data_IF_996428287656
#
_entry.id   IF_996428287656
#
_cell.length_a   1.000
_cell.length_b   1.000
_cell.length_c   1.000
_cell.angle_alpha   90.00
_cell.angle_beta   90.00
_cell.angle_gamma   90.00
#
_symmetry.space_group_name_H-M   'P 1'
#
loop_
_entity.id
_entity.type
_entity.pdbx_description
1 polymer ?
#
# COMPACT_ATOMS: atom_id res chain seq x y z
N UNK A 1 -13.84 9.49 8.54
CA UNK A 1 -12.09 8.76 8.29
C UNK A 1 -12.24 7.67 7.29
N UNK A 2 -12.73 7.57 6.28
CA UNK A 2 -12.78 6.77 4.91
C UNK A 2 -11.70 7.04 3.75
N UNK A 3 -11.59 8.04 3.50
CA UNK A 3 -11.60 8.58 1.98
C UNK A 3 -9.79 8.50 1.64
N UNK A 4 -8.97 8.85 2.55
CA UNK A 4 -7.65 9.13 2.07
C UNK A 4 -6.80 7.46 1.89
N UNK A 5 -7.20 6.73 2.15
CA UNK A 5 -6.22 5.33 2.42
C UNK A 5 -7.09 4.77 0.91
N UNK A 6 -7.92 5.14 0.82
CA UNK A 6 -8.54 5.03 -0.68
C UNK A 6 -8.08 5.14 -2.16
N UNK A 7 -7.79 6.63 -1.92
CA UNK A 7 -6.65 6.82 -2.75
C UNK A 7 -5.39 6.06 -3.45
N UNK A 8 -5.08 5.67 -2.33
CA UNK A 8 -4.00 4.45 -3.05
C UNK A 8 -4.13 3.49 -3.35
N UNK A 9 -5.19 2.84 -3.00
CA UNK A 9 -5.89 1.65 -3.06
C UNK A 9 -6.13 1.27 -4.66
N UNK A 10 -6.76 2.61 -5.61
CA UNK A 10 -6.91 2.36 -7.17
C UNK A 10 -5.68 2.15 -7.91
N UNK A 11 -4.53 3.01 -7.76
CA UNK A 11 -3.19 2.46 -8.17
C UNK A 11 -2.58 1.61 -8.16
N UNK A 12 -2.69 0.97 -6.58
CA UNK A 12 -2.22 -0.37 -6.56
C UNK A 12 -2.91 -1.35 -7.01
N UNK A 13 -4.32 -1.32 -7.13
CA UNK A 13 -5.46 -2.59 -7.40
C UNK A 13 -5.02 -3.21 -8.82
N UNK A 14 -4.99 -2.04 -9.44
CA UNK A 14 -4.57 -1.47 -11.10
C UNK A 14 -3.00 -2.53 -11.79
N UNK A 15 -1.72 -2.25 -10.76
CA UNK A 15 -1.09 -2.73 -10.77
C UNK A 15 -0.78 -4.57 -10.50
N UNK A 16 -1.24 -4.81 -9.20
CA UNK A 16 -1.90 -6.15 -9.00
C UNK A 16 -2.58 -7.16 -9.65
N UNK A 17 -3.40 -6.17 -10.63
CA UNK A 17 -4.14 -7.06 -11.85
C UNK A 17 -3.05 -6.89 -12.86
N UNK A 18 -2.08 -5.99 -13.25
CA UNK A 18 -0.56 -6.36 -13.91
C UNK A 18 0.14 -7.84 -13.93
N UNK A 19 0.24 -7.43 -12.60
CA UNK A 19 1.24 -8.51 -12.02
C UNK A 19 0.48 -9.66 -11.81
N UNK A 20 -0.55 -9.93 -11.75
CA UNK A 20 -1.44 -11.17 -11.63
C UNK A 20 -1.56 -11.62 -13.19
N UNK A 21 -1.48 -10.82 -14.34
CA UNK A 21 -1.36 -10.98 -15.48
C UNK A 21 0.03 -11.58 -16.48
N UNK A 22 1.07 -11.05 -15.64
CA UNK A 22 2.12 -10.67 -16.03
C UNK A 22 2.87 -12.47 -15.01
N UNK A 23 2.00 -13.15 -14.30
CA UNK A 23 2.21 -14.10 -13.23
C UNK A 23 3.40 -15.38 -14.23
N UNK A 24 3.30 -15.36 -14.83
CA UNK A 24 4.38 -16.20 -16.12
C UNK A 24 5.81 -15.43 -15.50
N UNK A 25 6.12 -14.28 -15.26
CA UNK A 25 7.44 -14.17 -14.56
C UNK A 25 8.00 -13.83 -13.32
N UNK A 26 8.15 -15.16 -12.80
CA UNK A 26 8.30 -15.27 -11.00
C UNK A 26 9.92 -14.98 -11.01
N UNK A 27 9.82 -13.32 -10.53
CA UNK A 27 10.98 -12.43 -9.85
C UNK A 27 11.00 -13.26 -8.35
N UNK A 28 12.36 -13.16 -8.08
CA UNK A 28 12.22 -13.31 -6.23
C UNK A 28 11.87 -11.81 -5.95
N UNK A 29 12.41 -10.76 -6.55
CA UNK A 29 12.53 -9.24 -6.26
C UNK A 29 10.62 -9.15 -6.02
N UNK A 30 9.59 -9.46 -6.76
CA UNK A 30 8.60 -9.38 -6.85
C UNK A 30 8.02 -9.93 -5.43
N UNK A 31 7.92 -10.98 -4.72
CA UNK A 31 7.74 -11.79 -3.87
C UNK A 31 8.33 -10.98 -2.44
N UNK A 32 9.02 -10.35 -2.64
CA UNK A 32 9.52 -9.43 -1.65
C UNK A 32 8.84 -7.79 -1.66
N UNK A 33 8.70 -7.61 -2.66
CA UNK A 33 7.89 -6.48 -2.73
C UNK A 33 6.23 -6.93 -2.04
N UNK A 34 6.09 -7.86 -2.97
CA UNK A 34 4.09 -8.10 -2.85
C UNK A 34 4.11 -8.71 -0.98
N UNK A 35 5.10 -9.31 -0.58
CA UNK A 35 5.20 -9.36 1.01
C UNK A 35 5.13 -7.88 1.90
N UNK A 36 6.46 -6.91 1.50
CA UNK A 36 6.57 -5.70 1.96
C UNK A 36 4.97 -5.10 2.40
N UNK A 37 4.65 -4.78 1.03
CA UNK A 37 3.10 -4.24 0.63
C UNK A 37 2.26 -5.22 1.72
N UNK A 38 1.64 -6.18 1.76
CA UNK A 38 1.29 -6.77 2.71
C UNK A 38 1.19 -6.65 4.47
N UNK A 39 2.59 -6.72 4.55
CA UNK A 39 2.79 -6.29 5.34
C UNK A 39 2.52 -4.49 6.38
N UNK A 40 2.77 -3.65 5.22
CA UNK A 40 2.40 -2.36 5.67
C UNK A 40 0.70 -1.80 5.17
N UNK A 41 -0.05 -2.95 4.51
CA UNK A 41 -1.63 -2.98 4.18
C UNK A 41 -2.21 -3.59 5.83
N UNK A 42 -1.34 -4.47 6.31
CA UNK A 42 -1.93 -5.24 7.34
C UNK A 42 -1.66 -4.09 8.95
N UNK A 43 -0.81 -3.52 8.73
CA UNK A 43 -0.22 -2.29 9.96
C UNK A 43 -1.43 -1.44 9.74
N UNK A 44 -1.55 -0.61 8.54
CA UNK A 44 -2.72 0.37 8.17
C UNK A 44 -3.56 0.12 8.57
N UNK A 45 -4.23 -0.94 8.16
CA UNK A 45 -6.07 -1.37 8.79
C UNK A 45 -5.95 -1.81 10.00
N UNK A 46 -4.46 -2.13 10.32
CA UNK A 46 -4.48 -2.21 12.32
C UNK A 46 -4.86 -1.02 12.82
N UNK A 47 -3.95 0.45 12.24
CA UNK A 47 -4.09 1.78 12.85
C UNK A 47 -5.22 2.33 12.72
N UNK A 48 -6.00 2.26 11.77
CA UNK A 48 -7.48 2.38 11.56
C UNK A 48 -8.45 1.64 12.05
N UNK A 49 -8.57 0.42 12.60
CA UNK A 49 -9.12 -0.19 13.82
C UNK A 49 -9.15 0.07 15.17
N UNK A 50 -7.90 0.31 15.82
CA UNK A 50 -7.69 0.27 16.69
C UNK A 50 -7.97 2.34 17.12
N UNK A 51 -8.66 3.08 16.09
CA UNK A 51 -9.25 3.86 16.16
C UNK A 51 -7.71 5.17 16.45
N UNK A 52 -7.48 5.28 15.15
CA UNK A 52 -6.91 6.53 14.47
C UNK A 52 -7.48 7.80 15.11
N UNK A 53 -8.14 7.89 16.21
CA UNK A 53 -8.66 9.41 16.07
C UNK A 53 -7.60 10.27 17.24
N UNK A 54 -6.64 9.47 17.84
CA UNK A 54 -5.93 10.40 18.51
C UNK A 54 -4.70 9.94 18.03
N UNK A 55 -3.95 11.21 17.21
CA UNK A 55 -2.73 11.12 16.08
C UNK A 55 -1.35 10.47 17.16
N UNK A 56 -1.76 9.04 17.03
CA UNK A 56 -0.42 8.30 17.19
C UNK A 56 1.13 8.40 16.14
N UNK A 57 1.74 9.38 16.59
CA UNK A 57 3.06 9.86 15.75
C UNK A 57 3.52 8.96 15.35
N UNK A 58 4.45 8.19 16.64
CA UNK A 58 5.09 7.01 16.60
C UNK A 58 4.67 5.79 15.65
N UNK A 59 3.58 5.51 15.77
CA UNK A 59 2.39 4.87 14.43
C UNK A 59 2.73 5.34 13.28
N UNK A 60 2.39 6.69 13.43
CA UNK A 60 2.49 7.25 11.81
C UNK A 60 4.17 6.87 10.90
N UNK A 61 4.68 7.24 12.11
CA UNK A 61 6.18 6.65 11.38
C UNK A 61 6.17 5.43 11.28
N UNK A 62 6.22 4.83 11.90
CA UNK A 62 6.24 2.83 11.67
C UNK A 62 5.64 2.52 10.71
N UNK A 63 4.50 3.29 9.99
CA UNK A 63 3.73 3.02 8.67
C UNK A 63 4.45 3.52 7.47
N UNK A 64 5.05 4.85 7.04
CA UNK A 64 5.37 5.57 6.36
C UNK A 64 7.16 4.86 6.35
N UNK A 65 7.25 4.02 7.40
CA UNK A 65 9.02 2.96 6.95
C UNK A 65 8.61 1.94 6.41
N UNK A 66 7.16 1.04 6.73
CA UNK A 66 6.36 -0.19 6.03
C UNK A 66 6.01 0.65 4.26
N UNK A 67 5.28 1.57 4.47
CA UNK A 67 5.40 2.09 3.03
C UNK A 67 7.22 2.46 2.08
N UNK A 68 7.48 2.93 2.60
CA UNK A 68 8.85 3.01 2.40
C UNK A 68 9.46 1.94 2.06
N UNK A 69 9.76 1.15 2.92
CA UNK A 69 10.38 -0.33 2.83
C UNK A 69 9.57 -1.26 1.38
N UNK A 70 8.41 -0.89 1.28
CA UNK A 70 7.69 -1.44 0.34
C UNK A 70 8.43 -0.99 -1.21
N UNK A 71 7.88 0.67 -1.29
CA UNK A 71 8.35 1.43 -2.34
C UNK A 71 9.85 0.58 -2.61
N UNK A 72 10.98 0.65 -2.40
CA UNK A 72 12.15 -0.06 -2.46
C UNK A 72 12.56 -1.05 -2.86
N UNK A 73 11.61 -2.07 -2.38
CA UNK A 73 11.38 -3.58 -2.99
C UNK A 73 10.98 -3.32 -4.57
N UNK A 74 9.70 -2.51 -4.28
CA UNK A 74 9.22 -2.41 -5.62
C UNK A 74 10.14 -1.68 -6.99
N UNK A 75 11.01 -1.01 -6.59
CA UNK A 75 11.61 -0.21 -7.74
C UNK A 75 12.05 -1.11 -8.77
N UNK A 76 12.50 -2.60 -8.22
CA UNK A 76 13.00 -3.41 -9.53
C UNK A 76 11.87 -3.81 -10.09
N UNK A 77 10.87 -4.52 -9.49
CA UNK A 77 9.69 -4.95 -10.40
C UNK A 77 9.14 -3.46 -11.46
N UNK A 78 8.93 -2.36 -10.52
CA UNK A 78 8.06 -1.62 -11.28
C UNK A 78 8.16 -0.10 -10.62
N UNK A 79 8.86 0.88 -11.68
CA UNK A 79 9.27 2.11 -10.84
C UNK A 79 8.12 3.10 -10.60
N UNK A 80 7.26 3.07 -11.67
CA UNK A 80 5.68 3.19 -11.19
C UNK A 80 4.97 3.31 -9.94
N UNK A 81 5.49 2.18 -9.32
CA UNK A 81 4.91 1.54 -8.76
C UNK A 81 5.65 1.50 -7.30
N UNK A 82 7.00 1.54 -7.17
CA UNK A 82 7.90 2.17 -5.75
C UNK A 82 7.37 3.62 -6.43
N UNK A 83 7.48 4.62 -6.79
CA UNK A 83 6.77 6.12 -6.67
C UNK A 83 5.88 6.15 -5.86
N UNK A 84 4.53 5.52 -6.45
CA UNK A 84 3.16 5.67 -5.65
C UNK A 84 3.50 4.85 -4.02
N UNK A 85 4.21 3.81 -3.91
CA UNK A 85 4.03 3.37 -2.49
C UNK A 85 5.14 4.55 -1.73
N UNK A 86 6.07 5.09 -2.15
CA UNK A 86 6.86 5.95 -1.84
C UNK A 86 6.19 7.84 -1.18
N UNK A 87 5.08 7.71 -1.93
CA UNK A 87 3.91 8.80 -2.30
C UNK A 87 3.26 8.30 -0.50
N UNK A 88 3.04 7.10 -0.59
CA UNK A 88 2.07 6.95 0.65
C UNK A 88 2.83 7.02 1.92
N UNK A 89 4.69 6.89 1.68
CA UNK A 89 5.00 6.49 2.61
C UNK A 89 5.14 8.35 3.33
N UNK A 90 5.27 9.02 2.39
CA UNK A 90 5.30 10.42 3.01
C UNK A 90 4.49 10.97 3.46
N UNK A 91 2.92 10.48 2.74
CA UNK A 91 1.55 10.74 3.61
C UNK A 91 1.91 10.53 5.21
N UNK A 92 2.20 9.20 5.38
CA UNK A 92 2.75 9.17 6.79
C UNK A 92 3.38 9.92 7.48
N UNK A 93 4.49 10.05 7.12
CA UNK A 93 5.55 11.26 7.55
C UNK A 93 5.47 12.55 8.24
N UNK A 94 4.20 13.21 7.11
CA UNK A 94 3.89 14.30 7.10
C UNK A 94 2.53 14.94 6.39
N UNK A 95 1.34 14.85 7.60
CA UNK A 95 0.31 14.37 7.08
C UNK A 95 -0.54 15.78 7.57
N UNK A 96 0.50 16.77 7.90
CA UNK A 96 -0.14 18.34 8.46
C UNK A 96 -0.43 18.51 6.31
N UNK A 97 0.66 18.34 5.45
CA UNK A 97 0.44 18.89 4.07
C UNK A 97 -0.90 18.67 3.11
N UNK A 98 -1.87 17.74 3.49
CA UNK A 98 -2.48 17.25 2.27
C UNK A 98 -4.00 17.38 3.20
N UNK A 99 -4.48 18.69 3.04
CA UNK A 99 -6.63 19.02 2.83
C UNK A 99 -7.20 17.74 2.41
N UNK A 100 -8.40 17.24 3.17
CA UNK A 100 -9.19 16.18 3.42
C UNK A 100 -10.16 15.97 1.85
N UNK A 101 -9.75 17.60 0.95
CA UNK A 101 -10.72 17.33 -0.04
C UNK A 101 -10.53 16.75 -1.51
N UNK A 102 -9.94 16.02 -1.29
CA UNK A 102 -9.92 14.94 -2.56
C UNK A 102 -10.15 13.29 -2.33
N UNK A 103 -10.66 12.80 -1.22
CA UNK A 103 -10.60 11.52 -1.01
C UNK A 103 -11.97 10.94 -1.15
N UNK A 104 -12.78 11.25 -1.99
CA UNK A 104 -14.01 10.20 -2.58
C UNK A 104 -14.10 10.30 -4.37
N UNK A 105 -13.32 8.98 -4.63
CA UNK A 105 -13.83 8.46 -5.86
C UNK A 105 -12.87 7.07 -6.22
N UNK A 106 -13.70 5.89 -5.91
CA UNK A 106 -13.49 4.26 -6.33
C UNK A 106 -13.14 3.82 -4.71
N UNK A 107 -14.62 3.07 -3.98
CA UNK A 107 -14.27 2.22 -3.17
C UNK A 107 -13.96 1.14 -3.71
N UNK A 108 -12.39 0.64 -3.50
CA UNK A 108 -11.40 -0.36 -3.65
C UNK A 108 -11.16 -0.47 -1.81
N UNK A 109 -12.02 -1.69 -1.91
CA UNK A 109 -11.60 -1.93 -0.24
C UNK A 109 -10.47 -3.03 -0.05
N UNK A 110 -10.38 -2.57 0.92
CA UNK A 110 -8.79 -3.29 1.94
C UNK A 110 -8.95 -5.04 1.11
N UNK A 111 -9.80 -5.71 1.11
CA UNK A 111 -10.00 -6.78 1.35
C UNK A 111 -9.90 -7.77 0.03
N UNK A 112 -10.45 -6.46 -0.90
CA UNK A 112 -10.36 -6.87 -2.18
C UNK A 112 -8.30 -6.85 -2.62
N UNK A 113 -7.73 -6.21 -2.05
CA UNK A 113 -6.30 -5.85 -2.16
C UNK A 113 -5.63 -7.04 -1.48
N UNK A 114 -5.98 -7.26 -0.31
CA UNK A 114 -5.45 -8.19 0.32
C UNK A 114 -5.63 -9.78 -0.38
N UNK A 115 -7.21 -10.06 -1.05
CA UNK A 115 -7.37 -11.03 -1.88
C UNK A 115 -6.22 -11.63 -3.18
N UNK A 116 -5.78 -10.24 -3.48
CA UNK A 116 -5.00 -10.10 -5.21
C UNK A 116 -3.60 -10.72 -4.36
N UNK A 117 -3.17 -10.01 -3.30
CA UNK A 117 -2.01 -10.64 -2.67
C UNK A 117 -1.79 -11.78 -2.06
N UNK A 118 -2.71 -12.32 -1.62
CA UNK A 118 -2.55 -13.76 -1.45
C UNK A 118 -3.11 -14.75 -2.46
N UNK A 119 -3.63 -14.28 -3.55
CA UNK A 119 -3.24 -14.81 -4.51
C UNK A 119 -2.40 -15.12 -5.60
N UNK A 120 -1.56 -13.77 -5.40
CA UNK A 120 0.28 -13.44 -5.68
C UNK A 120 0.60 -14.38 -5.27
N UNK A 121 0.71 -14.29 -4.28
CA UNK A 121 1.74 -15.33 -3.04
C UNK A 121 1.50 -16.48 -3.23
N UNK A 122 -0.05 -17.29 -2.82
CA UNK A 122 0.18 -18.44 -2.67
C UNK A 122 0.12 -19.04 -4.36
N UNK A 123 0.30 -18.43 -5.61
CA UNK A 123 0.40 -19.17 -6.03
C UNK A 123 1.80 -19.51 -6.75
N UNK A 124 2.42 -19.15 -5.77
CA UNK A 124 4.27 -18.90 -5.72
C UNK A 124 4.52 -20.80 -5.47
#
# INVERSE_FOLDING_TARGET
>A
MAGIAEIFLGPLQGLLSTLQSERHYKDKNTDEALLAIKSALLQTKKHIELGGHERDRAKEYELAELWSEASIKARRANIPFADALNEKSRYWEDQEVWEEDQAIAKGIKFSQIEGQLDELLSSS
#
